data_IF_199240969220
#
_entry.id   IF_199240969220
#
_cell.length_a   1.000
_cell.length_b   1.000
_cell.length_c   1.000
_cell.angle_alpha   90.00
_cell.angle_beta   90.00
_cell.angle_gamma   90.00
#
_symmetry.space_group_name_H-M   'P 1'
#
loop_
_entity.id
_entity.type
_entity.pdbx_description
1 polymer ?
#
# COMPACT_ATOMS: atom_id res chain seq x y z
N UNK A 1 -13.68 -3.36 -2.58
CA UNK A 1 -13.77 -3.16 -0.98
C UNK A 1 -13.92 -1.94 -0.64
N UNK A 2 -13.77 -0.80 -1.48
CA UNK A 2 -14.40 0.65 -0.63
C UNK A 2 -15.50 0.72 -0.16
N UNK A 3 -16.74 -0.16 -0.47
CA UNK A 3 -18.27 0.39 -0.58
C UNK A 3 -18.45 -0.23 1.03
N UNK A 4 -17.86 -0.39 1.73
CA UNK A 4 -17.99 -0.80 3.27
C UNK A 4 -17.83 -0.66 4.21
N UNK A 5 -16.56 0.17 4.40
CA UNK A 5 -16.04 1.06 5.46
C UNK A 5 -16.26 2.02 5.96
N UNK A 6 -17.22 2.31 6.97
CA UNK A 6 -17.58 2.77 7.85
C UNK A 6 -17.41 4.35 7.87
N UNK A 7 -17.66 4.86 8.91
CA UNK A 7 -18.20 6.43 8.86
C UNK A 7 -17.29 7.45 8.18
N UNK A 8 -15.89 7.25 7.81
CA UNK A 8 -15.31 7.98 7.83
C UNK A 8 -14.80 8.43 5.55
N UNK A 9 -15.15 7.34 5.06
CA UNK A 9 -15.22 6.67 3.38
C UNK A 9 -16.34 8.39 3.08
N UNK A 10 -16.95 8.97 3.58
CA UNK A 10 -17.22 9.94 3.12
C UNK A 10 -16.37 11.33 2.01
N UNK A 11 -15.29 11.47 2.30
CA UNK A 11 -14.42 12.20 1.33
C UNK A 11 -14.10 11.43 0.02
N UNK A 12 -13.98 10.01 0.55
CA UNK A 12 -13.57 8.98 -0.45
C UNK A 12 -15.06 8.64 -1.58
N UNK A 13 -15.85 8.90 -0.92
CA UNK A 13 -17.27 8.81 -1.92
C UNK A 13 -17.56 9.95 -3.01
N UNK A 14 -16.88 11.35 -2.12
CA UNK A 14 -17.27 12.71 -3.06
C UNK A 14 -16.05 12.69 -3.95
N UNK A 15 -15.28 11.78 -3.75
CA UNK A 15 -14.02 11.96 -4.94
C UNK A 15 -14.45 10.78 -5.66
N UNK A 16 -14.94 10.45 -5.48
CA UNK A 16 -15.29 9.11 -6.06
C UNK A 16 -16.53 9.25 -7.32
N UNK A 17 -17.97 10.24 -6.98
CA UNK A 17 -18.73 10.99 -7.25
C UNK A 17 -18.14 11.82 -8.47
N UNK A 18 -16.66 12.90 -8.19
CA UNK A 18 -16.29 13.58 -8.99
C UNK A 18 -15.34 12.92 -9.88
N UNK A 19 -14.93 11.73 -9.91
CA UNK A 19 -14.23 10.86 -10.80
C UNK A 19 -14.29 9.68 -11.08
N UNK A 20 -13.27 8.85 -11.63
CA UNK A 20 -13.94 7.76 -12.35
C UNK A 20 -13.50 6.94 -11.53
N UNK A 21 -14.60 5.65 -11.26
CA UNK A 21 -14.73 4.38 -10.40
C UNK A 21 -14.63 3.16 -11.03
N UNK A 22 -13.68 2.80 -10.75
CA UNK A 22 -13.49 1.41 -11.64
C UNK A 22 -14.21 0.38 -10.88
N UNK A 23 -15.33 -0.50 -11.17
CA UNK A 23 -16.10 -1.57 -10.19
C UNK A 23 -15.24 -3.19 -10.34
N UNK A 24 -14.26 -2.88 -11.51
CA UNK A 24 -13.43 -4.58 -11.27
C UNK A 24 -12.32 -4.00 -11.63
N UNK A 25 -11.41 -3.55 -10.95
CA UNK A 25 -9.70 -3.65 -11.32
C UNK A 25 -9.21 -4.16 -10.13
N UNK A 26 -8.30 -4.96 -10.83
CA UNK A 26 -7.74 -6.60 -10.23
C UNK A 26 -6.34 -6.37 -10.73
N UNK A 27 -5.64 -6.27 -9.49
CA UNK A 27 -4.27 -6.22 -9.07
C UNK A 27 -3.70 -7.51 -8.53
N UNK A 28 -1.99 -7.62 -8.41
CA UNK A 28 -1.18 -8.36 -7.93
C UNK A 28 -1.76 -8.64 -6.45
N UNK A 29 -1.72 -10.40 -5.75
CA UNK A 29 -2.27 -9.94 -4.74
C UNK A 29 -0.78 -9.84 -3.44
N UNK A 30 0.45 -9.06 -4.36
CA UNK A 30 1.40 -8.61 -3.08
C UNK A 30 1.50 -7.31 -3.83
N UNK A 31 2.16 -6.42 -2.56
CA UNK A 31 3.03 -5.24 -2.50
C UNK A 31 3.47 -5.21 -3.51
N UNK A 32 4.75 -5.47 -4.14
CA UNK A 32 5.67 -5.05 -4.81
C UNK A 32 5.30 -5.43 -6.19
N UNK A 33 4.42 -6.38 -6.99
CA UNK A 33 4.05 -6.56 -7.74
C UNK A 33 3.24 -5.97 -8.53
N UNK A 34 2.34 -5.90 -7.74
CA UNK A 34 0.94 -4.59 -7.48
C UNK A 34 1.55 -3.18 -7.84
N UNK A 35 2.81 -3.14 -7.58
CA UNK A 35 3.44 -1.32 -7.17
C UNK A 35 3.88 -1.79 -8.92
N UNK A 36 5.00 -2.83 -9.06
CA UNK A 36 5.32 -2.38 -10.49
C UNK A 36 4.96 -2.69 -11.75
N UNK A 37 3.61 -3.28 -11.60
CA UNK A 37 2.32 -3.39 -12.66
C UNK A 37 1.89 -1.78 -12.93
N UNK A 38 1.52 -1.32 -11.93
CA UNK A 38 0.99 -0.05 -11.85
C UNK A 38 2.01 1.05 -12.17
N UNK A 39 3.23 1.10 -12.23
CA UNK A 39 4.59 2.15 -12.54
C UNK A 39 4.56 1.67 -13.84
N UNK A 40 4.90 0.38 -14.68
CA UNK A 40 5.40 -0.10 -15.58
C UNK A 40 4.04 0.32 -16.57
N UNK A 41 2.49 -0.29 -16.05
CA UNK A 41 1.85 -1.07 -17.11
C UNK A 41 1.90 -2.45 -17.60
N UNK A 42 2.67 -2.80 -17.11
CA UNK A 42 3.11 -4.43 -17.77
C UNK A 42 2.53 -5.18 -16.38
N UNK A 43 2.56 -6.73 -16.39
CA UNK A 43 2.16 -7.96 -16.25
C UNK A 43 3.80 -8.48 -14.90
N UNK A 44 2.99 -8.45 -13.70
CA UNK A 44 4.35 -9.11 -13.00
C UNK A 44 5.80 -10.39 -14.10
N UNK A 45 4.87 -11.05 -14.69
CA UNK A 45 5.83 -11.81 -15.37
C UNK A 45 6.38 -11.36 -16.49
N UNK A 46 5.87 -10.01 -16.76
CA UNK A 46 7.12 -9.54 -18.09
C UNK A 46 7.82 -8.61 -17.20
N UNK A 47 8.03 -8.75 -16.07
CA UNK A 47 9.37 -7.82 -15.80
C UNK A 47 10.33 -8.76 -15.08
N UNK A 48 11.70 -8.85 -15.39
CA UNK A 48 12.31 -10.19 -15.30
C UNK A 48 12.53 -9.94 -14.28
N UNK A 49 12.97 -8.58 -13.60
CA UNK A 49 13.57 -8.26 -12.36
C UNK A 49 12.55 -8.37 -11.07
N UNK A 50 11.05 -8.99 -11.06
CA UNK A 50 10.07 -8.87 -10.09
C UNK A 50 10.06 -10.54 -9.60
N UNK A 51 11.67 -10.66 -9.28
CA UNK A 51 11.43 -12.28 -8.46
C UNK A 51 10.78 -11.83 -7.20
N UNK A 52 9.97 -12.79 -6.89
CA UNK A 52 9.83 -12.62 -5.18
C UNK A 52 10.36 -13.45 -3.81
N UNK A 53 11.65 -14.54 -4.52
CA UNK A 53 12.52 -15.62 -4.11
C UNK A 53 13.51 -13.97 -3.45
N UNK A 54 13.74 -14.52 -2.00
CA UNK A 54 14.46 -14.16 -1.33
C UNK A 54 14.51 -12.91 -0.92
N UNK A 55 15.57 -12.14 0.08
CA UNK A 55 15.44 -10.71 0.51
C UNK A 55 15.60 -10.19 -0.80
N UNK A 56 14.81 -9.05 -0.59
CA UNK A 56 14.86 -7.81 -1.43
C UNK A 56 15.57 -7.32 -2.35
N UNK A 57 17.02 -7.36 -2.28
CA UNK A 57 18.05 -7.13 -3.56
C UNK A 57 17.50 -7.64 -5.07
N UNK A 58 17.26 -8.76 -4.73
CA UNK A 58 16.41 -9.14 -6.34
C UNK A 58 15.76 -8.52 -7.09
N UNK A 59 15.32 -7.65 -6.70
CA UNK A 59 14.24 -6.78 -7.66
C UNK A 59 14.86 -4.97 -7.68
N UNK A 60 15.62 -5.33 -8.89
CA UNK A 60 16.11 -4.16 -9.40
C UNK A 60 15.29 -3.85 -10.48
N UNK A 61 14.71 -2.77 -10.79
CA UNK A 61 14.02 -1.95 -11.59
C UNK A 61 15.21 -1.95 -12.88
N UNK A 62 14.98 -2.26 -13.97
CA UNK A 62 15.80 -1.64 -15.46
C UNK A 62 15.13 -0.80 -15.84
N UNK A 63 15.10 0.75 -15.71
CA UNK A 63 14.28 1.75 -16.16
C UNK A 63 14.10 1.82 -18.29
N UNK A 64 15.45 0.37 -18.76
CA UNK A 64 15.35 0.54 -19.87
C UNK A 64 14.12 -0.03 -20.58
N UNK A 65 14.26 -1.59 -19.73
CA UNK A 65 13.31 -2.67 -19.92
C UNK A 65 11.69 -1.81 -19.89
N UNK A 66 11.55 -1.33 -18.68
CA UNK A 66 10.41 -0.73 -18.31
C UNK A 66 10.55 0.72 -17.87
N UNK A 67 10.06 1.72 -19.01
CA UNK A 67 10.19 3.00 -18.48
C UNK A 67 8.27 2.82 -17.52
N UNK A 68 8.93 4.02 -16.58
CA UNK A 68 7.76 3.82 -15.67
C UNK A 68 6.90 5.47 -15.87
N UNK A 69 5.75 5.32 -15.56
CA UNK A 69 4.76 6.05 -15.88
C UNK A 69 4.81 7.42 -15.54
N UNK A 70 5.68 7.82 -13.94
CA UNK A 70 6.25 9.02 -13.49
C UNK A 70 7.18 9.54 -14.83
N UNK A 71 8.34 8.94 -15.47
CA UNK A 71 9.04 9.50 -16.65
C UNK A 71 8.81 9.56 -17.69
N UNK A 72 7.28 9.01 -17.97
CA UNK A 72 6.33 9.19 -19.39
C UNK A 72 5.63 10.70 -18.67
N UNK A 73 4.99 10.95 -17.54
CA UNK A 73 4.91 12.33 -17.13
C UNK A 73 5.46 13.31 -17.23
N UNK A 74 6.87 13.28 -16.79
CA UNK A 74 8.11 14.24 -16.79
C UNK A 74 8.29 14.50 -18.20
N UNK A 75 7.97 13.58 -18.89
CA UNK A 75 8.38 13.95 -20.78
C UNK A 75 6.82 14.73 -21.19
N UNK A 76 5.96 14.61 -20.61
CA UNK A 76 4.70 15.26 -21.13
C UNK A 76 4.86 16.55 -19.91
N UNK A 77 5.91 17.33 -19.46
CA UNK A 77 5.80 18.67 -18.63
C UNK A 77 4.47 18.29 -17.59
N UNK A 78 4.52 17.30 -17.11
CA UNK A 78 4.19 17.40 -15.72
C UNK A 78 5.33 17.28 -14.44
N UNK A 79 4.97 17.96 -13.24
CA UNK A 79 5.77 17.69 -12.13
C UNK A 79 5.43 16.52 -11.38
N UNK A 80 6.32 14.90 -11.23
CA UNK A 80 6.27 14.37 -10.56
C UNK A 80 6.73 14.26 -9.00
N UNK A 81 6.17 13.39 -8.32
CA UNK A 81 6.39 13.24 -6.77
C UNK A 81 5.87 11.78 -6.26
N UNK A 82 6.80 11.24 -5.73
CA UNK A 82 6.65 9.96 -5.73
C UNK A 82 6.61 10.08 -3.68
N UNK A 83 5.47 10.06 -2.65
CA UNK A 83 5.59 10.15 -1.38
C UNK A 83 4.99 8.92 -0.34
N UNK A 84 6.38 8.55 0.19
CA UNK A 84 5.65 7.07 1.26
C UNK A 84 6.57 5.97 0.60
N UNK A 85 5.78 4.88 1.04
CA UNK A 85 6.74 3.76 0.95
C UNK A 85 6.88 2.94 -0.72
N UNK A 86 8.31 2.61 -0.83
CA UNK A 86 8.86 2.31 -1.80
C UNK A 86 9.14 0.86 -1.63
N UNK A 87 9.07 0.09 -3.03
CA UNK A 87 9.56 -1.64 -2.52
C UNK A 87 9.44 -2.29 -3.62
N UNK A 88 10.03 -1.64 -4.85
CA UNK A 88 10.29 -1.79 -6.11
C UNK A 88 11.66 -2.03 -6.26
N UNK A 89 12.48 -2.55 -5.93
CA UNK A 89 13.91 -2.35 -5.71
C UNK A 89 14.77 -1.52 -5.41
N UNK A 90 15.77 -1.66 -5.04
CA UNK A 90 16.66 -0.44 -4.23
C UNK A 90 16.63 0.86 -4.77
N UNK A 91 16.52 1.41 -6.60
CA UNK A 91 16.24 2.54 -6.86
C UNK A 91 15.32 3.06 -7.25
N UNK A 92 15.08 4.02 -6.34
CA UNK A 92 14.13 4.28 -5.98
C UNK A 92 13.63 5.38 -7.42
N UNK A 93 14.31 6.07 -8.32
CA UNK A 93 14.33 6.42 -8.91
C UNK A 93 14.62 8.07 -9.52
N UNK A 94 15.24 8.67 -8.16
CA UNK A 94 15.24 10.06 -7.66
C UNK A 94 15.81 10.62 -8.72
N UNK A 95 15.28 11.72 -8.99
CA UNK A 95 15.96 12.79 -10.27
C UNK A 95 15.95 12.49 -11.80
N UNK A 96 15.84 10.75 -12.38
CA UNK A 96 15.14 10.29 -13.03
C UNK A 96 13.74 10.43 -13.47
N UNK A 97 12.80 9.56 -12.53
CA UNK A 97 11.46 9.47 -12.79
C UNK A 97 10.81 10.88 -11.98
N UNK A 98 10.94 11.16 -10.84
CA UNK A 98 10.64 11.79 -9.66
C UNK A 98 10.95 13.24 -9.65
N UNK A 99 10.54 14.27 -9.69
CA UNK A 99 11.09 15.65 -9.43
C UNK A 99 10.85 16.17 -7.65
N UNK A 100 10.46 15.34 -7.37
CA UNK A 100 10.07 15.36 -6.15
C UNK A 100 10.15 14.57 -5.21
N UNK A 101 10.89 13.87 -3.99
CA UNK A 101 10.65 12.27 -3.72
C UNK A 101 10.64 12.14 -1.86
N UNK A 102 9.85 11.50 -1.03
CA UNK A 102 10.08 11.54 0.03
C UNK A 102 9.82 10.24 0.12
N UNK A 103 10.68 8.91 0.22
CA UNK A 103 10.57 7.57 0.50
C UNK A 103 11.29 6.99 1.51
N UNK A 104 10.18 6.26 1.81
CA UNK A 104 10.82 5.20 2.57
C UNK A 104 11.33 3.88 1.75
N UNK A 105 12.18 3.61 1.51
CA UNK A 105 12.70 3.12 1.14
C UNK A 105 13.14 1.35 1.22
N UNK A 106 12.39 0.33 1.74
CA UNK A 106 12.23 -0.70 2.27
C UNK A 106 13.65 -1.85 1.61
N UNK A 107 13.76 -2.10 0.59
CA UNK A 107 14.95 -2.52 0.08
C UNK A 107 15.93 -2.31 0.24
N UNK A 108 16.55 -1.04 0.23
CA UNK A 108 17.97 -0.14 0.63
C UNK A 108 17.63 -0.15 1.77
N UNK A 109 17.06 -0.42 3.05
CA UNK A 109 17.09 -0.49 3.98
C UNK A 109 16.65 -2.00 4.58
N UNK A 110 16.97 -2.83 4.67
CA UNK A 110 16.38 -4.18 5.36
C UNK A 110 16.00 -3.89 6.74
N UNK A 111 17.48 -3.36 7.56
CA UNK A 111 16.95 -3.11 9.30
C UNK A 111 15.58 -2.28 9.82
N UNK A 112 15.65 -1.33 8.63
CA UNK A 112 14.38 -0.39 9.03
C UNK A 112 12.94 -1.18 8.29
N UNK A 113 12.87 -1.83 7.37
CA UNK A 113 11.81 -2.38 6.32
C UNK A 113 10.80 -2.76 7.36
N UNK A 114 10.47 -2.87 8.62
CA UNK A 114 9.65 -3.29 9.06
C UNK A 114 8.78 -2.12 9.59
N UNK A 115 9.39 -1.24 9.52
CA UNK A 115 8.89 0.67 10.60
C UNK A 115 7.43 1.35 9.73
N UNK A 116 6.60 0.31 9.51
CA UNK A 116 5.14 0.47 9.07
C UNK A 116 4.63 1.76 10.09
N UNK A 117 4.69 1.90 11.57
CA UNK A 117 4.24 2.75 12.29
C UNK A 117 5.26 3.41 12.90
N UNK A 118 6.15 3.20 12.57
CA UNK A 118 7.84 3.84 13.60
C UNK A 118 8.95 4.72 13.28
N UNK A 119 9.52 4.98 13.68
CA UNK A 119 10.61 6.06 12.96
C UNK A 119 11.65 5.03 11.67
N UNK A 120 10.88 5.91 10.36
CA UNK A 120 11.77 5.65 9.30
C UNK A 120 12.54 6.26 8.90
N UNK A 121 13.77 5.53 8.23
CA UNK A 121 14.83 6.13 7.17
C UNK A 121 14.58 6.51 5.84
N UNK A 122 14.24 7.36 5.96
CA UNK A 122 13.51 8.27 4.34
C UNK A 122 14.64 9.06 3.90
N UNK A 123 14.45 8.68 2.55
CA UNK A 123 15.10 9.68 1.23
C UNK A 123 13.91 10.96 1.06
N UNK A 124 14.66 11.97 1.31
CA UNK A 124 14.04 13.38 0.99
C UNK A 124 14.74 13.66 -0.17
N UNK A 125 14.47 13.73 -1.57
CA UNK A 125 15.31 14.61 -2.66
C UNK A 125 16.58 13.85 -2.66
N UNK A 126 16.93 12.80 -2.54
CA UNK A 126 18.04 11.74 -2.40
C UNK A 126 18.96 12.02 -0.85
N UNK A 127 18.40 12.60 -0.50
CA UNK A 127 19.42 12.71 1.40
C UNK A 127 18.58 12.05 2.60
N UNK A 128 19.59 11.13 2.82
CA UNK A 128 18.97 10.17 4.08
C UNK A 128 18.92 11.25 5.12
N UNK A 129 17.36 10.50 6.04
CA UNK A 129 16.74 10.92 7.26
C UNK A 129 16.21 9.97 7.72
N UNK A 130 16.91 9.98 9.37
CA UNK A 130 15.32 9.40 10.15
C UNK A 130 14.49 10.27 10.77
N UNK A 131 13.52 9.69 10.27
CA UNK A 131 12.20 10.98 10.70
C UNK A 131 11.53 9.76 11.65
N UNK A 132 11.00 10.80 12.48
CA UNK A 132 10.18 10.27 13.95
C UNK A 132 8.81 10.81 13.27
N UNK A 133 7.72 10.12 14.60
CA UNK A 133 6.78 10.76 14.61
C UNK A 133 5.68 9.19 13.54
N UNK A 134 4.39 9.28 13.79
CA UNK A 134 3.42 8.37 13.05
C UNK A 134 3.44 8.71 11.27
N UNK A 135 4.15 7.58 11.00
CA UNK A 135 4.64 7.29 8.92
C UNK A 135 3.31 8.14 8.51
N UNK A 136 2.07 7.52 8.59
CA UNK A 136 1.03 8.01 7.55
C UNK A 136 0.43 9.19 7.93
N UNK A 137 0.78 10.19 9.17
CA UNK A 137 0.50 11.70 9.47
C UNK A 137 1.63 12.28 8.96
N UNK A 138 3.20 12.00 8.48
CA UNK A 138 4.29 12.84 8.01
C UNK A 138 3.42 12.42 6.67
N UNK A 139 3.44 11.35 5.97
CA UNK A 139 2.81 11.36 4.56
C UNK A 139 1.74 11.80 4.36
N UNK A 140 0.81 12.30 4.89
CA UNK A 140 -0.37 13.13 4.90
C UNK A 140 0.39 14.70 4.57
N UNK A 141 0.84 15.10 5.84
CA UNK A 141 1.08 16.32 5.58
C UNK A 141 2.38 16.62 4.65
N UNK A 142 2.88 15.91 3.90
CA UNK A 142 3.91 16.40 3.18
C UNK A 142 3.00 16.50 1.58
N UNK A 143 2.57 15.59 1.63
CA UNK A 143 1.10 15.50 0.56
C UNK A 143 0.21 16.63 0.25
N UNK A 144 -0.28 17.08 1.58
CA UNK A 144 -0.55 18.14 1.29
C UNK A 144 0.21 19.69 0.98
N UNK A 145 1.22 19.61 1.93
CA UNK A 145 1.95 20.71 1.40
C UNK A 145 2.69 20.62 -0.27
N UNK A 146 2.27 19.15 -0.89
CA UNK A 146 3.03 19.44 -2.39
C UNK A 146 1.42 19.91 -3.07
N UNK A 147 0.48 19.20 -2.63
CA UNK A 147 -0.36 19.55 -3.40
C UNK A 147 -1.02 21.25 -3.36
N UNK A 148 -0.61 21.86 -2.33
CA UNK A 148 -0.69 23.00 -2.01
C UNK A 148 0.49 23.84 -2.91
N UNK A 149 0.83 23.67 -3.31
CA UNK A 149 2.20 24.05 -4.04
C UNK A 149 3.61 24.02 -3.95
N UNK A 150 4.08 23.48 -2.34
CA UNK A 150 5.34 23.78 -1.95
C UNK A 150 6.20 22.31 -2.32
N UNK A 151 7.42 22.73 -2.92
CA UNK A 151 8.37 21.89 -3.73
C UNK A 151 8.32 21.71 -5.13
N UNK A 152 7.40 22.35 -5.92
CA UNK A 152 6.66 22.21 -7.34
C UNK A 152 6.01 23.56 -7.47
N UNK A 153 6.69 23.79 -8.95
CA UNK A 153 6.18 24.75 -9.84
C UNK A 153 4.71 24.36 -10.01
N UNK A 154 4.12 25.90 -9.21
CA UNK A 154 2.31 26.07 -9.56
C UNK A 154 1.92 26.06 -10.67
N UNK A 155 2.39 26.75 -12.14
CA UNK A 155 2.20 26.48 -12.95
C UNK A 155 2.44 25.39 -14.03
N UNK A 156 2.85 24.24 -13.28
CA UNK A 156 3.07 23.30 -14.19
C UNK A 156 1.58 22.58 -13.66
N UNK A 157 1.44 21.27 -14.33
CA UNK A 157 0.43 20.09 -13.93
C UNK A 157 1.43 19.26 -12.76
N UNK A 158 0.70 18.21 -12.36
CA UNK A 158 1.65 17.63 -11.03
C UNK A 158 0.64 16.31 -11.22
N UNK A 159 2.00 15.21 -10.93
CA UNK A 159 1.48 13.61 -10.59
C UNK A 159 2.26 13.45 -9.50
N UNK A 160 1.45 13.11 -8.45
CA UNK A 160 1.71 12.61 -7.28
C UNK A 160 0.94 11.01 -6.84
N UNK A 161 2.01 10.14 -6.41
CA UNK A 161 2.33 8.92 -6.49
C UNK A 161 2.19 8.67 -4.64
N UNK A 162 1.25 9.09 -3.86
CA UNK A 162 1.07 8.64 -2.75
C UNK A 162 0.82 7.39 -2.46
N UNK A 163 1.86 6.98 -1.45
CA UNK A 163 2.10 5.31 -1.03
C UNK A 163 2.00 5.37 0.46
N UNK A 164 0.60 5.49 1.36
CA UNK A 164 0.85 5.02 2.97
C UNK A 164 1.58 3.21 2.91
N UNK A 165 2.61 3.44 3.63
CA UNK A 165 2.62 2.10 4.37
C UNK A 165 1.22 1.42 5.27
N UNK A 166 0.53 2.13 5.55
CA UNK A 166 -0.75 1.12 6.78
C UNK A 166 -1.68 1.38 5.57
N UNK A 167 -2.77 0.11 5.72
CA UNK A 167 -3.13 -0.66 6.31
C UNK A 167 -2.11 -2.28 7.27
N UNK A 168 -1.10 -2.34 6.44
CA UNK A 168 -0.19 -3.10 6.18
C UNK A 168 -0.05 -3.66 7.45
N UNK A 169 0.11 -4.95 8.27
CA UNK A 169 0.20 -5.60 9.53
C UNK A 169 1.72 -5.03 10.28
N UNK A 170 2.28 -4.60 11.48
CA UNK A 170 0.94 -4.94 12.89
C UNK A 170 -0.57 -4.64 12.62
N UNK A 171 -0.58 -3.84 11.49
CA UNK A 171 -2.00 -2.86 11.60
C UNK A 171 -2.11 -2.08 12.83
N UNK A 172 -0.77 -1.31 13.56
CA UNK A 172 -1.26 -0.58 14.72
C UNK A 172 -1.39 1.17 14.25
N UNK A 173 -2.51 1.47 15.31
CA UNK A 173 -3.42 2.41 14.79
C UNK A 173 -2.49 3.49 15.95
N UNK A 174 -2.42 4.84 15.12
CA UNK A 174 -2.14 6.27 15.91
C UNK A 174 -2.89 6.32 17.06
N UNK A 175 -2.20 6.83 17.98
CA UNK A 175 -2.70 6.87 19.63
C UNK A 175 -4.16 7.23 19.86
N UNK A 176 -4.27 8.43 18.71
CA UNK A 176 -5.65 9.62 18.90
C UNK A 176 -6.95 8.42 18.32
N UNK A 177 -6.73 7.20 17.66
CA UNK A 177 -7.32 6.43 16.97
C UNK A 177 -7.63 4.68 17.62
N UNK A 178 -6.58 4.70 19.07
CA UNK A 178 -6.68 3.65 19.53
C UNK A 178 -8.30 3.43 20.21
N UNK A 179 -8.56 2.57 20.16
CA UNK A 179 -10.35 1.55 20.43
C UNK A 179 -11.36 2.52 19.59
N UNK A 180 -10.82 3.22 18.63
CA UNK A 180 -12.25 3.52 17.85
C UNK A 180 -13.01 3.10 17.46
N UNK A 181 -13.06 2.14 17.36
CA UNK A 181 -13.61 0.76 16.40
C UNK A 181 -13.80 -0.42 17.79
N UNK A 182 -13.27 -0.32 18.98
CA UNK A 182 -13.84 -1.21 20.05
C UNK A 182 -15.59 -2.33 20.16
N UNK A 183 -16.42 -1.01 19.44
CA UNK A 183 -17.19 -1.52 19.33
C UNK A 183 -18.39 -1.71 17.93
N UNK A 184 -17.11 -2.04 17.48
CA UNK A 184 -17.85 -1.72 16.19
C UNK A 184 -18.44 -2.87 15.75
N UNK A 185 -18.92 -3.00 15.13
CA UNK A 185 -19.43 -4.73 14.40
C UNK A 185 -19.03 -5.12 13.02
N UNK A 186 -17.95 -5.82 12.71
CA UNK A 186 -17.57 -6.29 11.77
C UNK A 186 -18.36 -6.97 10.87
N UNK A 187 -18.15 -7.05 9.20
CA UNK A 187 -19.31 -7.36 8.56
C UNK A 187 -18.18 -9.04 7.84
N UNK A 188 -19.44 -9.69 8.26
CA UNK A 188 -18.52 -11.32 8.01
C UNK A 188 -19.15 -11.63 6.37
N UNK A 189 -17.76 -11.51 5.84
CA UNK A 189 -17.95 -11.79 4.21
C UNK A 189 -19.18 -13.49 4.37
N UNK A 190 -20.31 -13.49 3.68
CA UNK A 190 -21.12 -14.45 2.83
C UNK A 190 -20.13 -15.75 2.50
N UNK A 191 -18.91 -15.62 2.10
CA UNK A 191 -17.89 -16.82 1.98
C UNK A 191 -16.62 -17.47 2.70
N UNK A 192 -17.18 -16.43 3.61
CA UNK A 192 -15.58 -16.95 4.31
C UNK A 192 -15.48 -18.16 5.05
N UNK A 193 -16.83 -18.78 5.82
CA UNK A 193 -17.01 -20.25 5.76
C UNK A 193 -17.16 -20.67 4.42
N UNK A 194 -16.61 -22.47 4.50
CA UNK A 194 -16.97 -23.96 3.82
C UNK A 194 -18.11 -24.00 3.90
N UNK A 195 -19.22 -24.60 2.99
CA UNK A 195 -18.44 -24.79 1.35
C UNK A 195 -18.75 -23.33 0.70
N UNK A 196 -17.17 -23.12 -0.20
CA UNK A 196 -17.31 -22.12 -1.13
C UNK A 196 -18.29 -22.30 -2.41
N UNK A 197 -19.43 -22.15 -2.73
CA UNK A 197 -19.95 -22.27 -3.98
C UNK A 197 -18.67 -21.72 -5.52
N UNK A 198 -18.48 -22.57 -6.63
CA UNK A 198 -17.92 -21.95 -7.64
C UNK A 198 -16.42 -21.52 -7.24
N UNK A 199 -15.57 -22.11 -6.05
CA UNK A 199 -14.36 -22.16 -5.84
C UNK A 199 -13.67 -23.42 -5.81
N UNK A 200 -12.32 -24.28 -6.25
CA UNK A 200 -11.73 -25.17 -6.08
C UNK A 200 -11.77 -25.79 -4.74
N UNK A 201 -11.89 -27.20 -4.60
CA UNK A 201 -12.32 -27.64 -3.52
C UNK A 201 -11.18 -27.84 -2.38
N UNK A 202 -9.48 -27.53 -2.88
CA UNK A 202 -8.72 -27.33 -2.26
C UNK A 202 -8.76 -26.06 -1.09
N UNK A 203 -9.67 -25.22 -1.53
CA UNK A 203 -9.60 -23.73 -0.75
C UNK A 203 -10.60 -24.28 0.82
N UNK A 204 -11.33 -25.26 1.21
CA UNK A 204 -12.34 -25.90 1.61
C UNK A 204 -11.57 -26.63 2.74
N UNK A 205 -10.26 -27.17 2.21
CA UNK A 205 -9.00 -27.60 3.20
C UNK A 205 -8.24 -26.74 3.93
N UNK A 206 -7.89 -25.36 3.10
CA UNK A 206 -7.06 -24.62 3.33
C UNK A 206 -7.52 -23.19 4.77
N UNK A 207 -9.17 -23.82 5.01
CA UNK A 207 -10.00 -22.69 5.90
C UNK A 207 -9.18 -22.56 6.95
N UNK A 208 -8.69 -21.41 7.38
CA UNK A 208 -8.13 -20.73 8.45
C UNK A 208 -9.36 -20.04 9.83
N UNK A 209 -10.89 -20.20 9.30
CA UNK A 209 -11.76 -20.19 10.00
C UNK A 209 -12.80 -20.74 10.10
N UNK A 210 -13.33 -21.17 11.18
CA UNK A 210 -14.49 -21.95 11.49
C UNK A 210 -15.79 -20.78 12.26
N UNK A 211 -16.96 -21.41 11.85
CA UNK A 211 -17.74 -20.62 12.76
C UNK A 211 -18.25 -21.39 14.03
N UNK A 212 -17.91 -20.25 14.71
CA UNK A 212 -18.37 -20.26 16.00
C UNK A 212 -19.84 -20.60 16.33
N UNK A 213 -20.21 -20.63 17.59
CA UNK A 213 -21.63 -20.86 18.27
C UNK A 213 -22.60 -19.62 18.16
N UNK A 214 -21.68 -18.06 18.29
CA UNK A 214 -22.16 -17.08 18.33
C UNK A 214 -22.38 -16.45 16.48
N UNK A 215 -21.92 -17.16 15.79
CA UNK A 215 -21.75 -17.06 14.20
C UNK A 215 -20.41 -16.57 13.73
N UNK A 216 -19.86 -16.19 14.77
CA UNK A 216 -18.77 -15.43 14.52
C UNK A 216 -17.42 -16.31 14.39
N UNK A 217 -16.67 -15.56 13.03
CA UNK A 217 -15.21 -16.85 12.57
C UNK A 217 -14.23 -16.59 13.82
N UNK A 218 -13.97 -17.80 14.31
CA UNK A 218 -12.89 -18.61 15.33
C UNK A 218 -11.82 -19.23 14.45
N UNK A 219 -10.82 -19.32 14.99
CA UNK A 219 -9.28 -19.57 14.27
C UNK A 219 -9.84 -21.38 14.13
N UNK A 220 -9.72 -21.95 13.03
CA UNK A 220 -9.89 -22.79 12.74
C UNK A 220 -9.00 -23.76 12.97
N UNK A 221 -9.01 -25.62 13.05
CA UNK A 221 -7.78 -26.34 13.66
C UNK A 221 -6.84 -26.31 12.87
N UNK A 222 -6.93 -25.97 12.05
CA UNK A 222 -5.41 -25.47 10.95
C UNK A 222 -5.05 -24.17 10.49
N UNK A 223 -5.69 -23.20 11.38
CA UNK A 223 -4.81 -21.78 11.57
C UNK A 223 -4.46 -21.91 12.61
N UNK A 224 -2.95 -22.01 12.00
CA UNK A 224 -1.56 -21.37 13.20
C UNK A 224 -1.72 -20.38 13.44
N UNK A 225 -2.23 -20.68 14.61
CA UNK A 225 -2.96 -19.51 15.51
C UNK A 225 -2.20 -18.40 15.88
N UNK A 226 -2.05 -17.46 15.02
CA UNK A 226 -2.07 -16.14 15.17
C UNK A 226 -3.64 -15.75 15.75
N UNK A 227 -3.32 -16.11 16.88
CA UNK A 227 -4.89 -15.21 17.04
C UNK A 227 -5.35 -14.01 16.53
N UNK A 228 -6.97 -13.96 16.29
CA UNK A 228 -7.46 -12.96 15.94
C UNK A 228 -7.26 -11.81 16.25
N UNK A 229 -6.57 -11.25 15.47
CA UNK A 229 -6.21 -9.70 15.92
C UNK A 229 -7.64 -8.97 15.99
N UNK A 230 -7.90 -8.72 17.35
CA UNK A 230 -9.40 -8.17 17.32
C UNK A 230 -9.04 -6.47 17.39
N UNK A 231 -9.34 -5.45 16.50
CA UNK A 231 -9.13 -4.25 17.03
C UNK A 231 -8.84 -3.58 18.30
N UNK A 232 -9.03 -4.51 19.50
CA UNK A 232 -8.67 -3.86 20.53
C UNK A 232 -7.19 -4.19 20.81
N UNK A 233 -6.68 -4.53 20.58
CA UNK A 233 -5.08 -4.82 21.16
C UNK A 233 -3.90 -3.43 20.07
#
# INVERSE_FOLDING_TARGET
AIGHTHANAEQIRAAADVGVRFHAAYLGSWCMPSRATMLTGRHPHGIESMSMEGVYPGSTYDPKQCPFVPAQMRQQGYQTAHIGKWHTGTDSGWGRDWDHQIVWNRPLHQDNAGAYYQTQITSIDGKEQTIEGYPADNYTQWSLDYIRGKNRDAAKPWYLWLCYGSVHGPSTPAKRHKGSYKNAEVPIPADIFPPREGKPDYLNGTQAWAKGEDGQPVAGKNAKAKKAQRFDD
#
